data_IF_303522928730
#
_entry.id   IF_303522928730
#
_cell.length_a   1.000
_cell.length_b   1.000
_cell.length_c   1.000
_cell.angle_alpha   90.00
_cell.angle_beta   90.00
_cell.angle_gamma   90.00
#
_symmetry.space_group_name_H-M   'P 1'
#
loop_
_entity.id
_entity.type
_entity.pdbx_description
1 polymer ?
#
# COMPACT_ATOMS: atom_id res chain seq x y z
N UNK A 1 -46.38 46.61 -5.53
CA UNK A 1 -46.15 44.90 -4.82
C UNK A 1 -45.54 44.19 -6.30
N UNK A 2 -44.49 43.34 -5.85
CA UNK A 2 -44.36 42.02 -6.46
C UNK A 2 -43.92 41.85 -7.97
N UNK A 3 -42.78 42.24 -8.35
CA UNK A 3 -42.21 41.03 -9.43
C UNK A 3 -40.94 40.85 -9.30
N UNK A 4 -40.58 40.22 -8.32
CA UNK A 4 -39.06 39.16 -7.59
C UNK A 4 -39.26 38.73 -7.53
N UNK A 5 -39.65 37.17 -8.16
CA UNK A 5 -39.58 36.19 -7.04
C UNK A 5 -39.50 34.43 -8.15
N UNK A 6 -39.64 35.01 -9.62
CA UNK A 6 -39.99 33.84 -10.82
C UNK A 6 -38.36 32.89 -10.98
N UNK A 7 -37.08 33.65 -11.07
CA UNK A 7 -35.69 33.58 -11.56
C UNK A 7 -35.28 32.46 -10.37
N UNK A 8 -35.65 32.17 -9.59
CA UNK A 8 -34.23 31.62 -8.48
C UNK A 8 -34.81 29.95 -8.40
N UNK A 9 -35.74 29.04 -9.32
CA UNK A 9 -36.35 28.11 -8.99
C UNK A 9 -35.54 27.08 -10.07
N UNK A 10 -34.66 27.84 -10.88
CA UNK A 10 -34.42 26.96 -11.97
C UNK A 10 -32.91 27.07 -12.39
N UNK A 11 -32.33 26.94 -10.65
CA UNK A 11 -30.94 26.71 -11.30
C UNK A 11 -30.53 25.95 -10.26
N UNK A 12 -31.27 24.79 -9.24
CA UNK A 12 -30.97 23.84 -8.72
C UNK A 12 -30.79 22.62 -8.98
N UNK A 13 -31.15 22.39 -10.10
CA UNK A 13 -31.93 21.03 -10.83
C UNK A 13 -30.53 20.47 -12.18
N UNK A 14 -29.08 20.75 -11.28
CA UNK A 14 -28.24 20.18 -11.88
C UNK A 14 -27.18 19.82 -10.92
N UNK A 15 -26.80 19.44 -9.69
CA UNK A 15 -26.70 18.52 -8.94
C UNK A 15 -26.95 16.83 -9.05
N UNK A 16 -26.86 16.43 -10.66
CA UNK A 16 -27.16 14.97 -11.10
C UNK A 16 -25.55 13.98 -10.49
N UNK A 17 -25.63 13.56 -9.20
CA UNK A 17 -24.67 12.31 -9.49
C UNK A 17 -23.57 12.07 -10.10
N UNK A 18 -22.81 12.69 -9.87
CA UNK A 18 -20.83 11.47 -9.63
C UNK A 18 -21.08 10.84 -8.84
N UNK A 19 -21.71 9.74 -8.88
CA UNK A 19 -21.32 8.23 -8.45
C UNK A 19 -20.51 7.90 -9.02
N UNK A 20 -19.33 8.24 -8.64
CA UNK A 20 -17.46 8.02 -9.38
C UNK A 20 -17.58 6.39 -8.80
N UNK A 21 -17.01 5.69 -9.93
CA UNK A 21 -16.58 4.85 -9.64
C UNK A 21 -15.37 4.51 -8.64
N UNK A 22 -15.26 4.34 -7.65
CA UNK A 22 -14.31 4.36 -6.45
C UNK A 22 -13.31 3.40 -6.84
N UNK A 23 -12.22 4.29 -7.56
CA UNK A 23 -10.94 3.22 -7.72
C UNK A 23 -9.74 3.71 -6.22
N UNK A 24 -9.27 2.32 -6.47
CA UNK A 24 -8.22 2.88 -5.63
C UNK A 24 -7.58 3.68 -5.90
N UNK A 25 -6.86 4.58 -5.51
CA UNK A 25 -6.00 6.02 -6.07
C UNK A 25 -4.46 5.25 -5.50
N UNK A 26 -4.08 4.51 -4.24
CA UNK A 26 -3.15 3.24 -4.70
C UNK A 26 -3.20 2.04 -3.81
N UNK A 27 -2.28 1.00 -3.28
CA UNK A 27 -2.53 0.05 -2.59
C UNK A 27 -3.44 -0.01 -1.65
N UNK A 28 -3.43 0.91 -0.61
CA UNK A 28 -4.09 1.08 0.65
C UNK A 28 -5.23 2.13 0.58
N UNK A 29 -5.54 2.95 -0.48
CA UNK A 29 -6.54 3.81 -0.64
C UNK A 29 -7.69 2.93 -0.89
N UNK A 30 -9.57 3.56 -0.51
CA UNK A 30 -10.03 2.73 -1.39
C UNK A 30 -10.59 1.89 0.16
N UNK A 31 -9.62 1.21 1.04
CA UNK A 31 -9.64 0.53 2.18
C UNK A 31 -9.11 -1.18 1.82
N UNK A 32 -8.95 -1.60 0.67
CA UNK A 32 -8.53 -2.82 0.31
C UNK A 32 -7.63 -3.94 0.77
N UNK A 33 -6.49 -3.06 1.01
CA UNK A 33 -5.31 -3.26 1.39
C UNK A 33 -4.61 -2.52 2.88
N UNK A 34 -5.59 -1.52 3.40
CA UNK A 34 -4.96 -1.04 4.83
C UNK A 34 -4.88 -1.98 5.68
N UNK A 35 -5.35 -3.01 5.92
CA UNK A 35 -4.64 -4.31 6.87
C UNK A 35 -2.77 -4.37 6.53
N UNK A 36 -2.68 -4.18 5.59
CA UNK A 36 -1.33 -4.57 5.16
C UNK A 36 -0.28 -3.42 5.78
N UNK A 37 -0.62 -2.37 6.30
CA UNK A 37 0.14 -1.17 7.03
C UNK A 37 -0.35 -1.34 9.06
N UNK A 38 -1.04 -2.49 9.26
CA UNK A 38 -1.71 -2.08 10.61
C UNK A 38 -0.68 -2.77 11.47
N UNK A 39 0.25 -2.55 11.72
CA UNK A 39 1.42 -2.51 12.68
C UNK A 39 2.01 -1.41 13.44
N UNK A 40 2.59 -1.71 14.61
CA UNK A 40 2.85 -0.37 15.31
C UNK A 40 4.35 -0.14 14.51
N UNK A 41 4.99 -0.90 14.30
CA UNK A 41 6.62 -0.75 13.61
C UNK A 41 6.47 -0.63 12.39
N UNK A 42 6.64 0.03 11.30
CA UNK A 42 6.49 -0.03 9.62
C UNK A 42 8.01 -0.09 8.89
N UNK A 43 7.82 -0.98 7.89
CA UNK A 43 9.12 -0.75 6.97
C UNK A 43 8.95 0.44 6.21
N UNK A 44 10.29 1.16 6.52
CA UNK A 44 10.04 2.70 5.07
C UNK A 44 9.17 2.86 3.70
N UNK A 45 8.81 2.00 2.88
CA UNK A 45 8.17 1.65 2.17
C UNK A 45 6.37 1.62 2.56
N UNK A 46 5.95 0.79 3.26
CA UNK A 46 5.06 1.06 3.25
C UNK A 46 4.42 2.10 4.30
N UNK A 47 5.25 3.04 5.38
CA UNK A 47 4.79 3.98 5.66
C UNK A 47 4.87 5.18 4.58
N UNK A 48 5.58 5.42 3.36
CA UNK A 48 5.46 5.82 2.01
C UNK A 48 4.33 5.81 1.49
N UNK A 49 3.70 4.46 1.24
CA UNK A 49 2.64 4.39 0.69
C UNK A 49 1.32 5.10 1.09
N UNK A 50 1.08 5.25 2.69
CA UNK A 50 -0.02 5.21 3.76
C UNK A 50 0.38 7.33 3.24
N UNK A 51 1.31 7.78 2.57
CA UNK A 51 1.42 9.29 2.78
C UNK A 51 1.57 9.13 0.70
N UNK A 52 1.17 8.18 0.57
CA UNK A 52 0.37 8.42 -0.68
C UNK A 52 1.44 8.33 -1.94
N UNK A 53 2.95 7.62 -1.58
CA UNK A 53 3.78 7.24 -2.63
C UNK A 53 3.48 6.09 -2.88
N UNK A 54 4.48 5.65 -4.21
CA UNK A 54 4.60 4.40 -4.13
C UNK A 54 5.24 3.15 -3.56
N UNK A 55 5.11 2.88 -2.48
CA UNK A 55 5.77 1.99 -1.45
C UNK A 55 6.00 0.93 -1.34
N UNK A 56 4.44 0.20 -2.28
CA UNK A 56 4.42 -1.21 -2.24
C UNK A 56 5.17 -1.79 -3.27
N UNK A 57 4.98 -1.14 -4.58
CA UNK A 57 5.85 -1.33 -5.71
C UNK A 57 7.52 -1.41 -5.47
N UNK A 58 7.79 -0.95 -4.42
CA UNK A 58 9.37 -1.33 -3.90
C UNK A 58 9.73 -2.87 -3.72
N UNK A 59 9.13 -3.64 -3.48
CA UNK A 59 8.86 -5.03 -3.10
C UNK A 59 8.07 -5.72 -3.91
N UNK A 60 6.43 -5.43 -4.42
CA UNK A 60 5.51 -6.16 -5.28
C UNK A 60 5.93 -5.55 -6.80
N UNK A 61 5.88 -6.24 -7.95
CA UNK A 61 5.68 -6.07 -9.16
C UNK A 61 3.92 -6.14 -9.41
N UNK A 62 3.17 -5.53 -9.57
CA UNK A 62 1.66 -5.86 -9.99
C UNK A 62 1.99 -6.40 -11.29
N UNK A 63 1.61 -7.36 -11.71
CA UNK A 63 1.97 -8.32 -13.55
C UNK A 63 0.08 -9.19 -13.57
N UNK A 64 0.08 -8.63 -14.58
CA UNK A 64 -1.42 -9.45 -15.62
C UNK A 64 -2.72 -9.12 -15.16
N UNK A 65 -3.63 -9.41 -14.61
CA UNK A 65 -4.99 -9.05 -14.17
C UNK A 65 -4.85 -7.74 -13.26
N UNK A 66 -5.29 -7.01 -13.61
CA UNK A 66 -5.39 -5.95 -12.34
C UNK A 66 -6.79 -6.42 -11.19
N UNK A 67 -6.34 -5.97 -10.11
CA UNK A 67 -7.27 -6.21 -9.06
C UNK A 67 -8.75 -5.59 -9.07
N UNK A 68 -9.54 -6.22 -8.49
CA UNK A 68 -10.87 -5.88 -8.48
C UNK A 68 -11.49 -5.87 -6.71
N UNK A 69 -12.74 -5.13 -6.78
CA UNK A 69 -13.05 -4.82 -5.40
C UNK A 69 -13.62 -6.83 -4.61
N UNK A 70 -13.74 -7.29 -5.76
CA UNK A 70 -14.19 -9.12 -5.54
C UNK A 70 -12.59 -9.65 -5.56
N UNK A 71 -11.82 -9.41 -6.46
CA UNK A 71 -10.39 -10.53 -6.87
C UNK A 71 -9.28 -9.77 -6.78
N UNK A 72 -8.73 -10.13 -5.95
CA UNK A 72 -6.96 -10.18 -5.90
C UNK A 72 -6.58 -9.84 -7.40
N UNK A 73 -5.80 -8.54 -8.00
CA UNK A 73 -4.79 -9.09 -8.92
C UNK A 73 -3.64 -9.89 -8.61
N UNK A 74 -2.92 -10.05 -9.89
CA UNK A 74 -1.78 -11.03 -10.01
C UNK A 74 -0.52 -9.88 -9.55
N UNK A 75 0.43 -10.18 -9.02
CA UNK A 75 1.86 -9.99 -8.62
C UNK A 75 2.89 -10.61 -8.62
N UNK A 76 3.85 -10.39 -8.62
CA UNK A 76 5.70 -10.29 -8.68
C UNK A 76 6.09 -10.16 -7.55
N UNK A 77 7.23 -10.56 -7.14
CA UNK A 77 8.00 -9.87 -6.43
C UNK A 77 9.07 -9.04 -7.01
N UNK A 78 9.73 -7.95 -7.00
CA UNK A 78 10.51 -7.09 -7.73
C UNK A 78 12.04 -7.56 -7.79
N UNK A 79 12.18 -8.78 -6.97
CA UNK A 79 13.79 -9.65 -6.87
C UNK A 79 13.07 -10.63 -6.09
N UNK A 80 14.17 -11.08 -5.93
CA UNK A 80 14.20 -12.49 -5.32
C UNK A 80 14.23 -11.66 -3.49
N UNK A 81 14.11 -12.68 -2.81
CA UNK A 81 13.74 -12.28 -1.60
C UNK A 81 14.87 -11.81 -1.01
N UNK A 82 16.00 -12.46 -1.09
CA UNK A 82 17.37 -12.19 -0.30
C UNK A 82 18.11 -10.73 -1.13
N UNK A 83 17.36 -10.43 -1.76
CA UNK A 83 17.85 -9.15 -2.90
C UNK A 83 16.77 -8.01 -2.41
N UNK A 84 15.73 -8.56 -2.57
CA UNK A 84 14.93 -7.38 -1.92
C UNK A 84 15.00 -7.03 -0.60
N UNK A 85 15.69 -7.48 0.35
CA UNK A 85 15.75 -7.20 1.73
C UNK A 85 17.55 -6.63 1.76
N UNK A 86 18.20 -7.19 0.82
CA UNK A 86 19.29 -6.57 0.52
C UNK A 86 19.96 -5.18 -0.01
N UNK A 87 18.70 -4.79 -1.08
CA UNK A 87 18.77 -3.27 -1.48
C UNK A 87 18.72 -2.37 -0.71
N UNK A 88 18.41 -2.15 0.79
CA UNK A 88 18.28 -1.21 1.76
C UNK A 88 19.03 -1.93 2.88
N UNK A 89 19.22 -2.97 2.94
CA UNK A 89 19.56 -3.89 4.63
C UNK A 89 21.32 -4.24 4.07
N UNK A 90 22.16 -3.43 4.38
CA UNK A 90 23.56 -4.28 4.11
C UNK A 90 23.66 -5.55 4.82
N UNK A 91 24.34 -6.31 4.09
CA UNK A 91 25.15 -7.52 4.42
C UNK A 91 25.98 -6.96 5.66
N UNK A 92 25.28 -7.05 7.09
CA UNK A 92 25.68 -7.03 7.85
C UNK A 92 27.08 -7.98 8.03
N UNK A 93 28.35 -7.56 7.78
CA UNK A 93 29.62 -8.27 8.11
C UNK A 93 29.36 -8.70 9.69
N UNK A 94 28.81 -8.61 10.64
CA UNK A 94 29.41 -8.33 11.89
C UNK A 94 28.42 -9.66 12.39
N UNK A 95 27.51 -10.68 11.58
CA UNK A 95 26.81 -11.27 12.00
C UNK A 95 26.73 -12.84 11.50
N UNK A 96 26.82 -13.95 12.08
CA UNK A 96 26.85 -15.38 11.16
C UNK A 96 25.38 -15.63 10.98
N UNK A 97 24.93 -14.73 10.50
CA UNK A 97 23.11 -14.64 10.45
C UNK A 97 23.04 -15.06 9.31
N UNK A 98 23.47 -14.58 8.03
CA UNK A 98 23.63 -15.09 6.59
C UNK A 98 23.94 -16.49 6.75
N UNK A 99 24.83 -16.88 7.21
CA UNK A 99 25.61 -18.40 6.94
C UNK A 99 25.00 -19.50 7.61
N UNK A 100 23.84 -19.06 8.39
CA UNK A 100 23.25 -20.23 9.51
C UNK A 100 21.54 -19.84 8.79
N UNK A 101 21.38 -18.63 7.80
CA UNK A 101 19.70 -18.43 7.60
C UNK A 101 20.00 -17.96 6.30
N UNK A 102 19.34 -18.24 5.41
CA UNK A 102 19.31 -17.88 3.85
C UNK A 102 17.55 -17.29 3.74
N UNK A 103 16.69 -17.70 4.48
CA UNK A 103 15.27 -17.33 4.08
C UNK A 103 14.91 -16.37 5.52
N UNK A 104 14.97 -14.91 5.20
CA UNK A 104 14.78 -13.74 5.97
C UNK A 104 13.42 -13.82 6.59
N UNK A 105 12.02 -14.28 5.57
CA UNK A 105 11.27 -14.27 5.99
C UNK A 105 10.40 -15.71 7.10
N UNK A 106 11.53 -16.39 7.54
CA UNK A 106 11.27 -17.18 8.84
C UNK A 106 11.29 -16.49 9.97
N UNK A 107 11.95 -15.37 10.28
CA UNK A 107 11.88 -14.79 11.19
C UNK A 107 11.36 -12.94 11.18
N UNK A 108 11.59 -12.78 10.33
CA UNK A 108 10.96 -10.85 9.86
C UNK A 108 9.59 -11.20 9.28
N UNK A 109 9.38 -10.02 9.42
CA UNK A 109 7.97 -9.75 9.22
C UNK A 109 8.15 -8.71 7.97
N UNK A 110 8.20 -8.35 6.63
CA UNK A 110 8.35 -7.51 5.47
C UNK A 110 7.41 -6.71 5.91
N UNK A 111 6.33 -6.35 5.96
CA UNK A 111 5.67 -5.81 5.85
C UNK A 111 5.63 -4.94 7.67
N UNK A 112 4.94 -5.20 8.61
CA UNK A 112 5.54 -4.58 10.14
C UNK A 112 5.06 -5.82 11.41
N UNK A 113 5.56 -5.19 11.98
CA UNK A 113 5.28 -6.27 13.84
C UNK A 113 5.09 -5.19 14.88
N UNK A 114 4.40 -5.52 15.65
CA UNK A 114 3.93 -4.99 16.96
C UNK A 114 5.64 -4.90 17.63
N UNK A 115 6.16 -6.63 17.77
CA UNK A 115 7.42 -6.14 17.74
C UNK A 115 9.05 -5.78 17.09
N UNK A 116 9.61 -5.12 17.61
CA UNK A 116 10.98 -5.01 16.95
C UNK A 116 12.07 -5.97 16.91
N UNK A 117 11.88 -7.07 17.78
CA UNK A 117 12.68 -8.38 17.21
C UNK A 117 12.29 -9.16 15.80
N UNK A 118 11.36 -8.95 15.77
CA UNK A 118 10.43 -9.29 13.89
C UNK A 118 11.04 -8.86 13.04
N UNK A 119 11.35 -7.56 13.02
CA UNK A 119 12.03 -6.67 11.74
C UNK A 119 13.10 -6.78 12.11
N UNK A 120 13.65 -6.46 10.43
CA UNK A 120 15.23 -6.68 10.41
C UNK A 120 15.86 -5.40 10.17
N UNK A 121 17.05 -5.07 11.30
CA UNK A 121 17.61 -4.03 11.24
C UNK A 121 18.72 -3.46 10.85
#
# INVERSE_FOLDING_TARGET
MSRTTASIVFAIAALALSVGVASAENCLNGGCHADQIDYKYLHGPLAAEELGMEGCTSCHKPVGKACSADKRGDFEFAANEKELCSICHGRSTATDHLEKHDDCLDCHSPHGSDDTSSMQR
#
